data_IF_987942732792
#
_entry.id   IF_987942732792
#
_cell.length_a   1.000
_cell.length_b   1.000
_cell.length_c   1.000
_cell.angle_alpha   90.00
_cell.angle_beta   90.00
_cell.angle_gamma   90.00
#
_symmetry.space_group_name_H-M   'P 1'
#
loop_
_entity.id
_entity.type
_entity.pdbx_description
1 polymer ?
#
# COMPACT_ATOMS: atom_id res chain seq x y z
N UNK A 1 31.97 -29.79 50.01
CA UNK A 1 30.80 -29.53 50.41
C UNK A 1 30.54 -28.13 49.75
N UNK A 2 29.01 -27.46 49.23
CA UNK A 2 28.61 -26.67 48.50
C UNK A 2 29.05 -25.62 48.63
N UNK A 3 29.17 -24.48 47.85
CA UNK A 3 28.71 -23.09 47.66
C UNK A 3 27.49 -23.17 46.49
N UNK A 4 26.77 -22.73 46.38
CA UNK A 4 25.41 -22.75 45.42
C UNK A 4 25.93 -20.89 45.28
N UNK A 5 25.79 -20.51 43.58
CA UNK A 5 26.05 -19.16 43.62
C UNK A 5 24.76 -19.55 42.33
N UNK A 6 23.53 -18.85 42.68
CA UNK A 6 22.54 -18.86 41.85
C UNK A 6 22.69 -17.83 40.62
N UNK A 7 22.73 -18.52 39.75
CA UNK A 7 22.86 -17.66 38.09
C UNK A 7 21.01 -16.86 38.31
N UNK A 8 21.01 -15.56 37.86
CA UNK A 8 20.38 -14.97 37.44
C UNK A 8 20.03 -14.81 36.28
N UNK A 9 19.07 -15.08 35.86
CA UNK A 9 18.77 -15.28 34.51
C UNK A 9 18.16 -14.34 34.29
N UNK A 10 18.43 -12.81 33.89
CA UNK A 10 17.67 -12.15 32.75
C UNK A 10 17.04 -12.32 31.95
N UNK A 11 15.21 -12.02 32.06
CA UNK A 11 14.57 -12.29 31.25
C UNK A 11 14.63 -11.19 30.24
N UNK A 12 14.90 -11.39 29.36
CA UNK A 12 14.70 -9.91 28.36
C UNK A 12 13.66 -9.97 27.97
N UNK A 13 12.89 -8.82 28.43
CA UNK A 13 11.99 -8.29 28.14
C UNK A 13 11.65 -7.64 26.52
N UNK A 14 10.72 -8.69 25.99
CA UNK A 14 9.97 -7.86 24.60
C UNK A 14 10.17 -6.71 24.67
N UNK A 15 10.89 -5.60 23.95
CA UNK A 15 10.93 -4.25 24.18
C UNK A 15 10.40 -4.30 22.79
N UNK A 16 8.85 -3.72 23.01
CA UNK A 16 8.50 -2.86 21.67
C UNK A 16 8.97 -2.10 20.82
N UNK A 17 9.19 -2.50 19.48
CA UNK A 17 9.96 -1.43 19.23
C UNK A 17 9.18 0.13 18.84
N UNK A 18 9.76 1.58 19.28
CA UNK A 18 10.07 2.42 19.83
C UNK A 18 8.90 2.63 18.42
N UNK A 19 7.84 2.91 18.63
CA UNK A 19 7.46 3.47 17.23
C UNK A 19 7.94 4.75 16.50
N UNK A 20 8.41 4.60 15.24
CA UNK A 20 9.46 6.09 15.03
C UNK A 20 8.03 7.12 14.43
N UNK A 21 6.78 6.72 14.53
CA UNK A 21 5.87 7.94 14.26
C UNK A 21 4.53 7.38 14.87
N UNK A 22 4.00 8.27 15.23
CA UNK A 22 2.10 8.35 16.13
C UNK A 22 2.12 9.70 15.58
N UNK A 23 0.44 9.09 15.67
CA UNK A 23 -1.03 10.40 14.69
C UNK A 23 -1.75 10.00 15.31
N UNK A 24 -2.31 10.84 16.24
CA UNK A 24 -3.91 10.71 16.73
C UNK A 24 -4.62 12.33 16.32
N UNK A 25 -5.97 11.45 15.72
CA UNK A 25 -6.96 12.51 15.14
C UNK A 25 -8.27 12.27 16.18
N UNK A 26 -8.74 13.33 16.51
CA UNK A 26 -9.88 13.10 17.28
C UNK A 26 -11.13 14.61 16.63
N UNK A 27 -12.59 14.31 17.39
CA UNK A 27 -13.40 15.17 17.15
C UNK A 27 -12.54 16.47 18.63
N UNK A 28 -12.62 17.77 18.08
CA UNK A 28 -12.47 19.16 18.99
C UNK A 28 -12.90 19.61 18.49
N UNK A 29 -13.72 20.69 18.73
CA UNK A 29 -14.97 21.59 18.68
C UNK A 29 -15.93 21.58 17.38
N UNK A 30 -16.34 19.78 17.59
CA UNK A 30 -17.22 19.49 16.62
C UNK A 30 -16.55 18.89 14.96
N UNK A 31 -14.91 19.06 15.51
CA UNK A 31 -14.05 18.90 13.68
C UNK A 31 -12.89 18.09 13.91
N UNK A 32 -12.77 17.47 13.29
CA UNK A 32 -11.31 16.66 13.14
C UNK A 32 -10.18 17.65 13.26
N UNK A 33 -9.58 17.14 14.34
CA UNK A 33 -7.82 17.76 14.84
C UNK A 33 -7.25 16.62 14.88
N UNK A 34 -5.86 16.93 14.48
CA UNK A 34 -5.00 16.17 14.94
C UNK A 34 -4.34 16.57 16.47
N UNK A 35 -4.12 15.84 17.29
CA UNK A 35 -4.29 15.77 19.10
C UNK A 35 -3.06 15.34 19.45
N UNK A 36 -2.23 14.85 18.42
CA UNK A 36 -0.91 14.19 18.66
C UNK A 36 -0.60 14.04 17.46
N UNK A 37 0.91 14.46 17.56
CA UNK A 37 2.06 14.12 16.10
C UNK A 37 3.10 14.17 16.80
N UNK A 38 3.69 13.11 16.56
CA UNK A 38 5.39 12.52 16.74
C UNK A 38 5.88 11.89 14.91
N UNK A 39 6.87 12.23 14.98
CA UNK A 39 7.99 11.39 14.34
C UNK A 39 9.35 11.18 14.42
N UNK A 40 10.07 10.76 14.23
CA UNK A 40 11.87 10.79 14.71
C UNK A 40 12.20 9.93 13.38
N UNK A 41 13.76 10.78 13.26
CA UNK A 41 14.29 10.03 11.61
C UNK A 41 14.29 8.00 11.66
N UNK A 42 13.91 8.02 10.34
CA UNK A 42 13.84 9.25 9.18
C UNK A 42 12.79 9.88 8.91
N UNK A 43 11.17 9.23 9.45
CA UNK A 43 10.32 9.81 9.17
C UNK A 43 9.50 11.17 9.39
N UNK A 44 8.95 11.93 9.11
CA UNK A 44 8.60 12.98 9.16
C UNK A 44 6.75 13.14 8.10
N UNK A 45 6.21 13.80 9.91
CA UNK A 45 4.45 14.19 9.37
C UNK A 45 4.73 15.50 9.36
N UNK A 46 4.24 15.81 8.32
CA UNK A 46 3.36 17.27 7.90
C UNK A 46 1.92 17.74 7.78
N UNK A 47 1.52 18.27 8.70
CA UNK A 47 -0.25 18.62 8.84
C UNK A 47 -0.50 19.96 8.14
N UNK A 48 -0.40 20.18 7.23
CA UNK A 48 -0.81 21.62 5.75
C UNK A 48 -2.31 22.33 6.85
N UNK A 49 -2.40 23.65 7.16
CA UNK A 49 -4.12 23.91 7.98
C UNK A 49 -4.74 24.15 6.89
N UNK A 50 -3.76 23.92 5.40
CA UNK A 50 -5.07 24.92 4.53
C UNK A 50 -4.95 23.92 3.17
N UNK A 51 -5.05 22.83 3.34
CA UNK A 51 -5.21 21.98 2.53
C UNK A 51 -6.25 21.10 1.85
N UNK A 52 -7.17 21.69 2.79
CA UNK A 52 -8.63 21.11 2.58
C UNK A 52 -9.32 23.19 2.97
N UNK A 53 -10.52 22.63 1.73
CA UNK A 53 -11.64 24.13 2.11
C UNK A 53 -11.62 24.13 3.68
N UNK A 54 -12.17 25.13 4.13
CA UNK A 54 -12.79 25.32 5.39
C UNK A 54 -13.93 24.68 6.01
N UNK A 55 -15.01 24.51 4.85
CA UNK A 55 -16.40 24.13 4.80
C UNK A 55 -16.42 22.16 4.52
N UNK A 56 -15.15 21.62 4.55
CA UNK A 56 -15.05 20.18 4.83
C UNK A 56 -14.16 19.45 5.96
N UNK A 57 -14.84 18.79 6.50
CA UNK A 57 -14.21 18.55 7.85
C UNK A 57 -13.46 17.46 7.43
N UNK A 58 -12.17 17.39 7.57
CA UNK A 58 -10.95 16.62 6.82
C UNK A 58 -9.38 17.10 7.81
N UNK A 59 -8.68 16.19 8.19
CA UNK A 59 -7.50 16.12 8.26
C UNK A 59 -6.42 15.68 7.14
N UNK A 60 -6.00 16.13 6.23
CA UNK A 60 -4.87 16.18 5.61
C UNK A 60 -2.95 16.09 6.03
N UNK A 61 -2.68 15.27 5.82
CA UNK A 61 -1.17 14.67 6.61
C UNK A 61 0.10 14.18 5.54
N UNK A 62 1.10 15.06 4.97
CA UNK A 62 1.70 14.68 4.53
C UNK A 62 2.91 13.59 5.10
N UNK A 63 3.09 12.58 4.79
CA UNK A 63 3.99 11.52 5.27
C UNK A 63 5.55 11.86 4.23
N UNK A 64 6.62 11.98 5.01
CA UNK A 64 7.78 11.91 4.06
C UNK A 64 8.92 10.93 4.58
N UNK A 65 9.89 10.99 3.84
CA UNK A 65 11.11 10.02 4.33
C UNK A 65 12.44 11.18 4.38
N UNK A 66 13.20 11.70 5.24
CA UNK A 66 14.24 12.34 5.20
C UNK A 66 15.43 11.42 4.42
N UNK A 67 16.14 11.94 3.68
CA UNK A 67 17.50 11.62 2.96
C UNK A 67 16.86 11.20 1.79
N UNK A 68 15.24 11.45 1.05
CA UNK A 68 14.78 11.02 -0.11
C UNK A 68 14.68 9.35 -0.60
N UNK A 69 14.60 8.27 1.03
CA UNK A 69 13.97 7.07 0.94
C UNK A 69 14.75 6.63 1.74
N UNK A 70 14.29 5.62 1.58
CA UNK A 70 14.89 4.41 2.69
C UNK A 70 16.25 3.63 1.97
N UNK A 71 17.32 3.80 3.00
CA UNK A 71 18.92 2.85 3.45
C UNK A 71 18.92 1.30 3.97
N UNK A 72 19.65 1.06 3.84
CA UNK A 72 19.67 -0.80 4.16
C UNK A 72 19.96 -0.52 5.56
N UNK A 73 18.72 -1.41 6.34
CA UNK A 73 18.64 -1.59 7.43
C UNK A 73 17.76 -0.39 8.20
N UNK A 74 17.24 0.59 7.81
CA UNK A 74 15.92 1.46 8.18
C UNK A 74 15.05 1.01 8.51
N UNK A 75 14.22 0.80 9.51
CA UNK A 75 12.98 0.08 10.19
C UNK A 75 11.89 1.47 10.61
N UNK A 76 11.06 1.94 10.06
CA UNK A 76 9.75 2.71 10.46
C UNK A 76 8.95 1.99 10.93
N UNK A 77 8.73 2.31 11.97
CA UNK A 77 7.14 1.72 12.30
C UNK A 77 6.41 2.48 12.92
N UNK A 78 4.79 3.36 12.58
CA UNK A 78 3.67 4.20 12.63
C UNK A 78 2.52 3.26 12.79
N UNK A 79 2.23 4.45 14.10
CA UNK A 79 1.27 4.06 14.74
C UNK A 79 -0.33 5.40 13.84
N UNK A 80 -1.44 4.94 14.13
CA UNK A 80 -2.29 5.96 13.44
C UNK A 80 -3.60 5.74 14.15
N UNK A 81 -4.31 6.81 15.11
CA UNK A 81 -5.80 6.78 15.30
C UNK A 81 -6.40 7.63 14.62
N UNK A 82 -7.47 7.00 14.47
CA UNK A 82 -8.75 8.11 14.02
C UNK A 82 -9.96 7.86 14.95
N UNK A 83 -10.45 8.71 15.76
CA UNK A 83 -11.23 8.83 16.45
C UNK A 83 -12.92 8.95 15.58
N UNK A 84 -13.70 8.07 16.69
CA UNK A 84 -15.42 8.71 15.73
C UNK A 84 -15.54 9.72 15.01
N UNK A 85 -16.07 9.42 14.17
CA UNK A 85 -16.91 10.36 13.09
C UNK A 85 -15.52 11.21 12.53
N UNK A 86 -14.47 11.09 12.51
CA UNK A 86 -13.02 11.88 12.12
C UNK A 86 -13.03 11.54 10.69
N UNK A 87 -12.42 12.14 9.91
CA UNK A 87 -11.91 12.30 8.44
C UNK A 87 -10.83 12.57 8.11
N UNK A 88 -9.46 11.68 7.82
CA UNK A 88 -8.34 12.38 7.50
C UNK A 88 -7.72 11.66 6.66
N UNK A 89 -6.89 11.90 5.44
CA UNK A 89 -6.46 11.83 4.74
C UNK A 89 -4.70 12.00 4.76
N UNK A 90 -4.27 10.51 4.58
CA UNK A 90 -2.71 10.43 4.38
C UNK A 90 -1.78 10.01 2.90
N UNK A 91 -1.40 11.39 2.30
CA UNK A 91 -0.55 11.60 1.57
C UNK A 91 1.13 11.46 1.61
N UNK A 92 2.01 10.69 0.28
CA UNK A 92 3.00 11.21 0.50
C UNK A 92 3.54 12.15 -0.11
N UNK A 93 4.74 13.13 0.30
CA UNK A 93 4.81 14.15 -0.87
C UNK A 93 5.83 13.64 -2.17
N UNK A 94 6.16 12.61 -1.72
CA UNK A 94 6.89 11.97 -3.28
C UNK A 94 6.61 10.57 -2.80
N UNK A 95 7.58 9.88 -4.01
CA UNK A 95 7.62 7.94 -4.14
C UNK A 95 8.64 7.62 -2.81
N UNK A 96 7.88 6.64 -2.33
CA UNK A 96 9.14 6.18 -1.17
C UNK A 96 9.83 5.25 -1.71
N UNK A 97 10.98 5.92 -1.96
CA UNK A 97 12.39 4.90 -3.13
C UNK A 97 13.19 4.14 -1.41
N UNK A 98 13.48 3.01 -2.36
CA UNK A 98 14.25 1.87 -1.62
C UNK A 98 15.60 1.64 -2.15
N UNK A 99 16.64 2.09 -1.15
CA UNK A 99 17.89 2.12 -1.78
C UNK A 99 18.09 0.63 -1.63
N UNK A 100 19.66 0.17 -2.84
CA UNK A 100 20.33 -1.85 -2.19
C UNK A 100 20.26 -1.72 -1.28
N UNK A 101 20.10 -2.62 -1.11
CA UNK A 101 20.66 -3.69 0.62
C UNK A 101 21.91 -3.53 0.39
N UNK A 102 22.79 -3.45 2.28
CA UNK A 102 23.86 -3.45 2.15
C UNK A 102 23.86 -5.17 3.18
N UNK A 103 24.73 -6.17 2.75
CA UNK A 103 24.74 -7.19 3.64
C UNK A 103 23.56 -7.60 3.87
N UNK A 104 22.74 -8.16 2.72
CA UNK A 104 21.20 -8.20 3.16
C UNK A 104 20.23 -8.10 3.98
N UNK A 105 20.84 -6.39 4.76
CA UNK A 105 19.44 -6.10 5.47
C UNK A 105 18.31 -5.28 5.01
N UNK A 106 17.42 -6.06 5.31
CA UNK A 106 15.99 -5.02 4.40
C UNK A 106 15.61 -4.30 4.80
N UNK A 107 15.08 -3.23 4.39
CA UNK A 107 14.71 -2.03 4.96
C UNK A 107 13.03 -2.50 5.36
N UNK A 108 12.59 -1.83 6.09
CA UNK A 108 11.04 -2.23 7.05
C UNK A 108 10.12 -1.09 7.25
N UNK A 109 9.02 -1.22 6.79
CA UNK A 109 7.78 -0.03 7.38
C UNK A 109 6.83 -1.04 7.87
N UNK A 110 6.40 -0.51 9.01
CA UNK A 110 5.25 -1.38 9.47
C UNK A 110 4.23 0.07 10.24
N UNK A 111 2.83 -0.10 9.51
CA UNK A 111 1.79 0.62 9.63
C UNK A 111 0.85 0.48 10.89
N UNK A 112 0.32 0.50 12.08
CA UNK A 112 -0.83 0.35 12.38
C UNK A 112 -1.99 1.53 12.41
N UNK A 113 -2.91 1.30 12.24
CA UNK A 113 -4.01 2.08 12.38
C UNK A 113 -5.38 1.69 13.07
N UNK A 114 -5.98 2.44 14.04
CA UNK A 114 -7.13 2.32 14.88
C UNK A 114 -8.31 3.47 13.85
N UNK A 115 -9.22 2.62 13.38
CA UNK A 115 -10.42 3.80 12.79
C UNK A 115 -11.33 3.58 13.54
N UNK A 116 -11.77 4.52 14.16
CA UNK A 116 -13.18 4.36 14.64
C UNK A 116 -14.46 4.67 14.53
N UNK A 117 -15.68 4.39 14.91
CA UNK A 117 -16.77 4.17 14.26
C UNK A 117 -17.30 5.64 13.42
N UNK A 118 -17.88 5.12 11.98
CA UNK A 118 -18.22 6.37 10.98
C UNK A 118 -17.00 7.28 10.92
N UNK A 119 -15.96 6.99 11.40
CA UNK A 119 -14.93 7.81 10.59
C UNK A 119 -14.43 7.35 9.10
N UNK A 120 -13.30 8.08 8.65
CA UNK A 120 -12.87 7.81 7.39
C UNK A 120 -11.52 8.03 7.50
N UNK A 121 -10.46 7.50 6.66
CA UNK A 121 -9.15 7.52 6.37
C UNK A 121 -9.46 6.85 4.54
N UNK A 122 -8.81 7.70 4.22
CA UNK A 122 -7.60 7.71 2.87
C UNK A 122 -6.50 7.78 2.93
N UNK A 123 -5.82 6.36 2.50
CA UNK A 123 -4.55 6.41 2.29
C UNK A 123 -3.93 6.62 0.83
N UNK A 124 -3.65 7.16 0.24
CA UNK A 124 -3.23 7.79 -0.86
C UNK A 124 -1.68 7.87 -1.41
N UNK A 125 -0.91 7.13 -0.93
CA UNK A 125 0.42 7.61 -1.18
C UNK A 125 0.81 7.15 -2.37
N UNK A 126 2.28 8.05 -2.92
CA UNK A 126 2.60 8.00 -4.15
C UNK A 126 3.47 6.49 -4.55
N UNK A 127 3.96 5.58 -5.09
CA UNK A 127 4.30 4.45 -5.36
C UNK A 127 5.52 4.27 -5.34
N UNK A 128 5.69 2.85 -4.43
CA UNK A 128 7.01 2.42 -3.75
C UNK A 128 8.10 2.55 -5.17
N UNK A 129 9.24 2.57 -5.23
CA UNK A 129 10.09 2.54 -6.05
C UNK A 129 11.47 2.03 -5.53
N UNK A 130 11.63 0.44 -5.85
CA UNK A 130 12.48 -0.25 -4.93
C UNK A 130 13.86 0.00 -6.90
N UNK A 131 14.92 0.09 -6.05
CA UNK A 131 16.06 0.42 -6.57
C UNK A 131 17.12 -1.13 -6.82
N UNK A 132 17.88 -0.97 -7.90
CA UNK A 132 18.50 -2.31 -8.35
C UNK A 132 18.57 -2.99 -6.68
N UNK A 133 18.97 -4.43 -6.78
CA UNK A 133 19.37 -4.96 -5.24
C UNK A 133 18.60 -4.56 -4.06
N UNK A 134 17.62 -3.82 -3.95
CA UNK A 134 17.01 -3.23 -3.19
C UNK A 134 16.34 -4.77 -2.29
N UNK A 135 16.02 -4.69 -0.95
CA UNK A 135 15.38 -5.61 -0.10
C UNK A 135 13.98 -4.44 0.69
N UNK A 136 13.05 -4.86 0.52
CA UNK A 136 12.08 -3.79 1.13
C UNK A 136 10.48 -4.86 1.35
N UNK A 137 10.42 -4.89 3.05
CA UNK A 137 9.05 -5.65 3.35
C UNK A 137 8.47 -4.61 3.91
N UNK A 138 7.13 -4.12 3.53
CA UNK A 138 6.09 -3.28 4.37
C UNK A 138 5.03 -4.07 4.79
N UNK A 139 4.19 -3.77 6.35
CA UNK A 139 3.17 -4.55 6.74
C UNK A 139 2.16 -2.96 7.13
N UNK A 140 1.26 -3.33 6.79
CA UNK A 140 -0.18 -2.63 6.74
C UNK A 140 -1.18 -3.04 7.75
N UNK A 141 -1.52 -2.64 8.87
CA UNK A 141 -2.45 -3.27 9.86
C UNK A 141 -3.71 -2.27 10.18
N UNK A 142 -5.18 -2.92 9.83
CA UNK A 142 -6.27 -2.08 10.07
C UNK A 142 -6.68 -2.15 11.15
N UNK A 143 -7.68 -2.32 11.83
CA UNK A 143 -8.55 -2.55 13.06
C UNK A 143 -9.48 -1.24 12.65
N UNK A 144 -11.00 -1.64 12.47
CA UNK A 144 -12.05 -0.67 11.98
C UNK A 144 -13.09 -1.18 12.34
N UNK A 145 -13.48 -0.20 13.00
CA UNK A 145 -15.02 -0.61 13.02
C UNK A 145 -15.79 -0.92 12.45
N UNK A 146 -17.20 -1.44 13.05
CA UNK A 146 -18.27 -1.94 11.26
C UNK A 146 -18.68 -1.23 10.53
N UNK A 147 -18.93 0.33 11.07
CA UNK A 147 -19.51 1.14 10.02
C UNK A 147 -18.09 2.37 10.09
N UNK A 148 -16.97 1.90 9.88
CA UNK A 148 -15.83 2.71 9.57
C UNK A 148 -15.74 2.49 8.05
N UNK A 149 -14.85 3.47 6.93
CA UNK A 149 -14.46 3.65 6.17
C UNK A 149 -13.31 4.21 5.93
N UNK A 150 -12.82 3.22 4.79
CA UNK A 150 -11.33 3.01 4.34
C UNK A 150 -10.98 3.20 2.75
N UNK A 151 -10.13 4.23 2.12
CA UNK A 151 -9.57 3.82 0.96
C UNK A 151 -8.14 4.10 1.32
N UNK A 152 -7.19 2.93 0.87
CA UNK A 152 -5.86 2.28 0.79
C UNK A 152 -5.87 1.87 -0.60
N UNK A 153 -4.85 2.70 -1.19
CA UNK A 153 -3.43 2.19 -1.84
C UNK A 153 -2.76 2.11 -2.19
N UNK A 154 -2.42 0.74 -2.30
CA UNK A 154 -0.89 0.23 -1.92
C UNK A 154 -0.08 -0.44 -3.83
N UNK A 155 0.74 -0.08 -3.86
CA UNK A 155 1.36 0.22 -5.44
C UNK A 155 3.15 0.66 -5.50
N UNK A 156 3.65 -0.55 -6.20
CA UNK A 156 4.75 -0.04 -7.06
C UNK A 156 5.00 0.17 -8.10
N UNK A 157 6.41 0.65 -8.35
CA UNK A 157 6.82 0.45 -10.11
C UNK A 157 7.79 0.00 -9.71
N UNK A 158 8.48 -0.70 -11.31
CA UNK A 158 9.48 -1.69 -11.33
C UNK A 158 10.67 -0.81 -10.99
N UNK A 159 10.78 0.27 -10.76
CA UNK A 159 12.43 0.93 -10.35
C UNK A 159 12.66 2.27 -11.14
N UNK A 160 13.85 2.22 -11.21
CA UNK A 160 14.38 3.36 -12.31
C UNK A 160 14.44 3.34 -13.61
N UNK A 161 13.16 3.15 -13.83
CA UNK A 161 12.90 2.96 -15.88
C UNK A 161 13.67 3.51 -16.46
N UNK A 162 13.92 4.78 -16.30
CA UNK A 162 14.32 5.78 -17.06
C UNK A 162 16.25 5.73 -16.39
N UNK A 163 16.52 4.60 -15.76
CA UNK A 163 17.67 4.56 -16.00
C UNK A 163 18.28 3.19 -16.35
N UNK A 164 17.33 2.29 -16.73
CA UNK A 164 17.44 0.99 -17.29
C UNK A 164 16.94 0.09 -16.07
N UNK A 165 16.60 0.05 -14.57
CA UNK A 165 16.02 -0.47 -13.83
C UNK A 165 14.88 -1.00 -13.69
N UNK A 166 14.65 -2.10 -14.31
CA UNK A 166 13.25 -3.13 -14.41
C UNK A 166 13.34 -4.39 -13.66
N UNK A 167 12.38 -4.29 -12.62
CA UNK A 167 11.97 -5.13 -11.89
C UNK A 167 13.69 -5.95 -11.00
N UNK A 168 14.58 -4.78 -10.39
CA UNK A 168 15.96 -5.43 -10.55
C UNK A 168 15.97 -5.10 -8.92
N UNK A 169 15.34 -5.07 -8.32
CA UNK A 169 15.40 -5.35 -6.84
C UNK A 169 15.21 -6.97 -6.41
N UNK A 170 16.38 -7.02 -4.93
CA UNK A 170 16.16 -8.50 -4.31
C UNK A 170 14.49 -8.99 -4.05
N UNK A 171 14.30 -8.49 -3.48
CA UNK A 171 12.98 -8.46 -2.61
C UNK A 171 12.46 -7.44 -2.27
N UNK A 172 10.52 -7.54 -2.51
CA UNK A 172 9.82 -7.12 -2.14
C UNK A 172 8.24 -7.73 -1.85
N UNK A 173 8.44 -7.43 -0.78
CA UNK A 173 7.04 -8.21 0.73
C UNK A 173 5.99 -6.80 0.76
N UNK A 174 4.70 -6.67 0.15
CA UNK A 174 3.85 -6.04 1.07
C UNK A 174 2.85 -6.77 1.80
N UNK A 175 2.23 -6.58 2.73
CA UNK A 175 1.12 -7.14 3.48
C UNK A 175 0.04 -6.05 4.20
N UNK A 176 -1.53 -6.51 3.64
CA UNK A 176 -1.81 -5.30 4.10
C UNK A 176 -3.43 -6.07 4.71
N UNK A 177 -3.51 -6.15 5.90
CA UNK A 177 -3.94 -6.73 6.77
C UNK A 177 -5.63 -5.80 7.54
N UNK A 178 -6.29 -6.27 7.55
CA UNK A 178 -8.13 -5.53 7.48
C UNK A 178 -8.60 -6.24 8.81
N UNK A 179 -9.09 -5.68 10.20
CA UNK A 179 -9.70 -6.55 11.35
C UNK A 179 -10.82 -5.67 11.43
N UNK A 180 -11.59 -6.59 11.74
CA UNK A 180 -13.10 -5.96 12.22
C UNK A 180 -13.12 -6.12 13.87
N UNK A 181 -13.83 -5.60 14.04
CA UNK A 181 -14.52 -5.82 15.77
C UNK A 181 -14.01 -7.54 16.41
N UNK A 182 -13.21 -7.36 17.75
CA UNK A 182 -13.29 -8.40 18.36
C UNK A 182 -11.87 -9.09 17.65
N UNK A 183 -10.84 -8.18 16.80
CA UNK A 183 -9.89 -8.95 16.15
C UNK A 183 -9.93 -10.19 14.61
N UNK A 184 -11.34 -9.95 14.28
CA UNK A 184 -12.29 -10.93 13.15
C UNK A 184 -11.42 -10.21 11.81
N UNK A 185 -10.63 -11.08 11.07
CA UNK A 185 -9.97 -11.06 10.05
C UNK A 185 -11.12 -10.59 8.67
N UNK A 186 -10.94 -9.21 8.61
CA UNK A 186 -11.87 -9.16 7.25
C UNK A 186 -11.41 -9.06 5.68
N UNK A 187 -9.73 -8.96 5.46
CA UNK A 187 -9.17 -8.44 4.06
C UNK A 187 -7.55 -9.08 4.63
N UNK A 188 -7.01 -10.15 3.81
CA UNK A 188 -5.65 -10.05 3.59
C UNK A 188 -4.99 -10.21 2.87
N UNK A 189 -4.32 -9.46 2.46
CA UNK A 189 -3.14 -9.58 1.31
C UNK A 189 -1.99 -10.01 1.13
N UNK A 190 -0.90 -10.11 0.47
CA UNK A 190 0.34 -10.58 0.91
C UNK A 190 1.07 -10.77 -0.68
N UNK A 191 1.63 -9.10 -0.94
CA UNK A 191 2.51 -9.49 -2.79
C UNK A 191 3.18 -9.40 -2.10
N UNK A 192 4.22 -10.57 -2.82
CA UNK A 192 5.47 -10.79 -2.50
C UNK A 192 5.96 -11.00 -4.14
N UNK A 193 7.30 -10.47 -4.41
CA UNK A 193 7.87 -10.26 -5.32
C UNK A 193 9.55 -10.63 -5.32
N UNK A 194 10.12 -11.58 -5.47
CA UNK A 194 11.40 -12.43 -4.64
C UNK A 194 12.28 -12.70 -6.55
N UNK A 195 13.54 -12.16 -6.01
CA UNK A 195 14.03 -13.01 -7.33
C UNK A 195 14.76 -14.20 -6.72
N UNK A 196 13.94 -15.32 -7.54
CA UNK A 196 14.51 -16.59 -7.39
C UNK A 196 15.19 -17.66 -8.44
N UNK A 197 15.73 -18.48 -8.25
CA UNK A 197 15.78 -19.31 -9.00
C UNK A 197 15.16 -20.14 -10.52
N UNK A 198 14.32 -19.63 -10.67
CA UNK A 198 13.29 -20.37 -11.60
C UNK A 198 13.52 -18.59 -12.72
N UNK A 199 12.07 -18.04 -12.78
CA UNK A 199 11.98 -16.97 -13.72
C UNK A 199 11.61 -15.67 -12.91
N UNK A 200 12.71 -14.31 -13.32
CA UNK A 200 13.00 -13.31 -12.54
C UNK A 200 11.51 -12.90 -12.33
N UNK A 201 11.73 -11.69 -11.52
CA UNK A 201 10.59 -10.56 -11.51
C UNK A 201 10.10 -9.82 -12.71
N UNK A 202 10.89 -9.62 -13.54
CA UNK A 202 11.11 -9.11 -14.62
C UNK A 202 9.86 -9.87 -15.89
N UNK A 203 10.33 -11.59 -15.89
CA UNK A 203 9.59 -12.55 -16.38
C UNK A 203 8.54 -12.34 -16.18
N UNK A 204 7.94 -12.22 -14.80
CA UNK A 204 6.78 -12.38 -14.23
C UNK A 204 6.04 -11.99 -14.71
N UNK A 205 6.40 -10.50 -14.61
CA UNK A 205 5.65 -9.31 -14.42
C UNK A 205 5.67 -8.38 -16.27
N UNK A 206 6.12 -9.47 -17.11
CA UNK A 206 6.08 -8.70 -18.62
C UNK A 206 6.52 -7.53 -19.38
N UNK A 207 5.66 -6.92 -19.64
CA UNK A 207 5.60 -5.57 -20.26
C UNK A 207 5.34 -4.50 -19.14
N UNK A 208 4.29 -5.05 -18.17
CA UNK A 208 4.26 -4.24 -17.17
C UNK A 208 5.17 -3.65 -16.23
N UNK A 209 4.89 -2.39 -15.70
CA UNK A 209 6.24 -1.71 -14.67
C UNK A 209 5.32 -0.84 -13.48
N UNK A 210 3.91 -1.71 -13.32
CA UNK A 210 3.25 -0.63 -12.21
C UNK A 210 2.16 -1.98 -11.95
N UNK A 211 2.45 -2.18 -10.26
CA UNK A 211 1.51 -3.23 -10.06
C UNK A 211 0.45 -2.62 -8.73
N UNK A 212 -0.35 -2.75 -8.71
CA UNK A 212 -1.63 -1.49 -7.62
C UNK A 212 -2.73 -2.40 -7.17
N UNK A 213 -2.83 -2.38 -5.52
CA UNK A 213 -3.88 -2.52 -5.07
C UNK A 213 -4.68 -1.21 -4.47
N UNK A 214 -6.27 -1.41 -4.73
CA UNK A 214 -6.82 -0.47 -4.44
C UNK A 214 -8.62 -1.30 -3.59
N UNK A 215 -8.09 -1.13 -1.84
CA UNK A 215 -9.30 -1.27 -1.13
C UNK A 215 -10.01 -0.27 -1.15
N UNK A 216 -11.38 -0.30 -0.95
CA UNK A 216 -12.39 0.65 -0.76
C UNK A 216 -13.45 0.07 0.32
N UNK A 217 -13.35 0.28 1.53
CA UNK A 217 -14.54 -0.52 2.22
C UNK A 217 -15.06 0.81 2.77
N UNK A 218 -16.59 0.73 3.62
CA UNK A 218 -17.20 1.34 4.27
C UNK A 218 -18.51 1.94 3.68
N UNK A 219 -19.55 1.88 4.72
CA UNK A 219 -20.58 2.39 3.41
C UNK A 219 -21.02 4.14 3.14
N UNK A 220 -19.67 4.86 3.35
CA UNK A 220 -19.66 6.36 2.69
C UNK A 220 -19.39 6.36 1.64
N UNK A 221 -18.47 4.61 1.49
CA UNK A 221 -17.58 5.19 0.07
C UNK A 221 -18.83 4.14 -1.35
N UNK A 222 -19.61 3.83 -0.62
CA UNK A 222 -20.58 3.25 -1.55
C UNK A 222 -20.74 3.44 -3.11
N UNK A 223 -20.48 4.88 -3.13
CA UNK A 223 -21.24 5.78 -4.40
C UNK A 223 -19.62 5.16 -5.35
N UNK A 224 -18.23 5.62 -4.45
CA UNK A 224 -17.29 5.55 -5.40
C UNK A 224 -17.08 3.77 -5.64
N UNK A 225 -17.32 3.07 -4.63
CA UNK A 225 -17.04 1.80 -4.66
C UNK A 225 -18.12 1.36 -6.40
N UNK A 226 -19.32 1.83 -6.59
CA UNK A 226 -20.08 1.63 -7.67
C UNK A 226 -19.23 1.90 -8.89
N UNK A 227 -18.48 3.25 -8.86
CA UNK A 227 -18.43 3.83 -10.30
C UNK A 227 -16.88 3.25 -10.39
N UNK A 228 -15.80 3.13 -9.31
CA UNK A 228 -15.28 2.20 -9.88
C UNK A 228 -15.16 0.76 -10.72
N UNK A 229 -15.99 0.12 -10.22
CA UNK A 229 -16.41 -1.06 -10.61
C UNK A 229 -17.24 -1.10 -11.85
N UNK A 230 -17.89 -0.10 -11.86
CA UNK A 230 -18.46 0.41 -13.36
C UNK A 230 -17.35 0.79 -14.52
N UNK A 231 -16.47 1.42 -13.93
CA UNK A 231 -15.11 1.95 -14.99
C UNK A 231 -14.53 0.77 -15.03
N UNK A 232 -14.08 -0.59 -14.42
CA UNK A 232 -13.18 -1.32 -14.55
C UNK A 232 -13.93 -2.51 -15.44
N UNK A 233 -15.00 -2.28 -15.24
CA UNK A 233 -15.90 -3.59 -16.12
C UNK A 233 -15.93 -3.05 -17.85
N UNK A 234 -16.29 -1.73 -17.73
CA UNK A 234 -16.49 -1.48 -18.93
C UNK A 234 -15.21 -1.62 -19.52
N UNK A 235 -14.14 -0.95 -19.08
CA UNK A 235 -12.46 -1.28 -19.16
C UNK A 235 -12.22 -3.07 -19.91
N UNK A 236 -12.57 -3.88 -19.26
CA UNK A 236 -12.75 -5.25 -19.41
C UNK A 236 -13.44 -5.69 -20.66
N UNK A 237 -14.54 -4.94 -20.51
CA UNK A 237 -15.39 -5.46 -22.00
C UNK A 237 -14.44 -4.44 -23.32
N UNK A 238 -14.20 -3.67 -23.23
CA UNK A 238 -13.40 -3.17 -24.58
C UNK A 238 -12.16 -4.17 -24.84
N UNK A 239 -11.90 -4.54 -23.82
CA UNK A 239 -9.74 -5.06 -23.61
C UNK A 239 -10.77 -6.68 -24.38
N UNK A 240 -11.80 -7.63 -23.35
CA UNK A 240 -11.56 -8.90 -23.38
C UNK A 240 -12.63 -8.89 -25.00
N UNK A 241 -13.74 -7.86 -24.92
CA UNK A 241 -14.96 -7.87 -25.93
C UNK A 241 -14.45 -8.31 -27.88
N UNK A 242 -13.43 -7.67 -28.01
CA UNK A 242 -12.24 -7.76 -29.03
C UNK A 242 -12.59 -9.24 -29.61
N UNK A 243 -12.69 -10.26 -29.04
CA UNK A 243 -12.42 -11.50 -28.79
C UNK A 243 -13.42 -12.40 -29.07
N UNK A 244 -14.67 -11.90 -29.87
CA UNK A 244 -15.31 -12.70 -30.47
C UNK A 244 -15.25 -13.32 -31.46
N UNK A 245 -15.13 -15.07 -31.04
CA UNK A 245 -14.61 -15.57 -32.51
C UNK A 245 -15.73 -15.82 -33.53
N UNK A 246 -15.25 -15.18 -34.06
CA UNK A 246 -15.71 -15.32 -36.16
C UNK A 246 -15.71 -16.62 -36.58
N UNK A 247 -16.29 -17.59 -36.34
CA UNK A 247 -16.73 -19.07 -36.93
C UNK A 247 -17.49 -18.30 -38.14
N UNK A 248 -16.44 -17.98 -39.05
CA UNK A 248 -16.80 -17.66 -40.49
C UNK A 248 -16.15 -18.70 -41.40
N UNK A 249 -16.44 -19.50 -42.29
CA UNK A 249 -15.97 -20.61 -42.94
C UNK A 249 -15.54 -20.21 -44.55
N UNK A 250 -15.60 -19.13 -44.76
CA UNK A 250 -15.04 -18.47 -46.07
C UNK A 250 -14.58 -16.82 -45.96
N UNK A 251 -13.53 -16.84 -45.95
CA UNK A 251 -12.43 -15.85 -46.15
C UNK A 251 -10.97 -16.36 -46.92
N UNK A 252 -10.92 -16.41 -48.17
CA UNK A 252 -9.58 -16.62 -49.08
C UNK A 252 -9.39 -15.50 -49.18
N UNK A 253 -8.29 -14.67 -48.98
CA UNK A 253 -6.96 -13.85 -49.76
C UNK A 253 -6.18 -13.20 -48.61
N UNK A 254 -5.08 -13.64 -49.00
CA UNK A 254 -3.67 -12.98 -48.28
C UNK A 254 -3.91 -11.59 -48.16
N UNK A 255 -2.95 -10.83 -47.40
CA UNK A 255 -2.25 -9.92 -47.30
C UNK A 255 -1.11 -10.01 -46.31
N UNK A 256 0.06 -10.02 -46.58
CA UNK A 256 1.47 -9.63 -46.11
C UNK A 256 1.77 -9.20 -44.83
N UNK A 257 2.68 -10.11 -44.02
CA UNK A 257 2.70 -9.92 -42.58
C UNK A 257 3.72 -8.54 -42.36
N UNK A 258 2.57 -7.53 -41.98
CA UNK A 258 3.07 -6.39 -41.12
C UNK A 258 3.38 -6.76 -39.78
N UNK A 259 4.51 -6.85 -38.71
CA UNK A 259 4.66 -6.68 -38.26
C UNK A 259 3.85 -6.87 -36.66
N UNK A 260 2.93 -7.20 -36.11
CA UNK A 260 1.64 -7.44 -35.18
C UNK A 260 2.57 -6.75 -34.10
N UNK A 261 2.55 -4.77 -33.80
CA UNK A 261 2.75 -4.66 -32.90
C UNK A 261 2.02 -4.94 -31.84
N UNK A 262 2.45 -5.50 -30.45
CA UNK A 262 1.58 -6.36 -29.58
C UNK A 262 0.84 -4.73 -29.30
N UNK A 263 -0.59 -4.82 -28.81
CA UNK A 263 -0.96 -3.55 -28.50
C UNK A 263 -0.42 -2.79 -26.71
N UNK A 264 -0.12 -1.76 -27.03
CA UNK A 264 0.24 -0.92 -26.23
C UNK A 264 -0.32 -1.41 -25.06
N UNK A 265 0.58 -1.87 -24.25
CA UNK A 265 0.26 -1.89 -22.62
C UNK A 265 -1.14 -1.27 -22.32
N UNK A 266 -1.92 -2.15 -21.92
CA UNK A 266 -3.29 -2.21 -21.75
C UNK A 266 -3.28 -2.23 -19.96
N UNK A 267 -4.16 -1.37 -19.52
CA UNK A 267 -4.13 -1.43 -18.16
C UNK A 267 -4.90 -2.82 -17.64
N UNK A 268 -4.28 -3.93 -17.41
CA UNK A 268 -4.93 -4.95 -16.70
C UNK A 268 -5.63 -4.75 -15.03
N UNK A 269 -7.15 -4.81 -15.04
CA UNK A 269 -7.85 -4.83 -13.81
C UNK A 269 -8.84 -5.40 -13.40
N UNK A 270 -8.85 -6.11 -12.27
CA UNK A 270 -9.68 -6.49 -11.97
C UNK A 270 -10.43 -6.11 -10.65
N UNK A 271 -11.90 -6.46 -10.08
CA UNK A 271 -12.36 -6.10 -8.97
C UNK A 271 -13.38 -6.74 -8.56
N UNK A 272 -13.42 -7.23 -6.99
CA UNK A 272 -14.23 -8.18 -6.02
C UNK A 272 -14.36 -7.55 -4.92
N UNK A 273 -15.75 -8.20 -4.37
CA UNK A 273 -16.11 -7.65 -3.64
C UNK A 273 -16.18 -8.30 -2.42
N UNK A 274 -15.55 -7.90 -0.89
CA UNK A 274 -14.99 -8.88 0.05
C UNK A 274 -16.15 -8.54 1.39
N UNK A 275 -15.79 -9.88 2.24
CA UNK A 275 -16.82 -8.96 3.55
C UNK A 275 -18.07 -9.88 3.25
N UNK A 276 -18.80 -9.75 4.60
CA UNK A 276 -20.31 -10.12 4.25
C UNK A 276 -21.63 -8.83 3.51
N UNK A 277 -21.91 -10.27 3.13
CA UNK A 277 -22.89 -9.33 1.68
C UNK A 277 -24.48 -8.86 2.50
#
# INVERSE_FOLDING_TARGET
MATSMASSMDLDTDSTPTPTGRIVIQKVAGRSAVTSIFSTYPLKFIRPTKAVSAEVDAVWIYTMSFGGGLVSGDSVTCTMTIGDGCTAVLTTQASTKVYKSVGSKASEQSFEVQIGSSALLAILPDPVTCFASARYSQRQVFYVASDSNLVLVDWLTSGRRMRGEIWDFELYKSTNNIYVEGNQPLFLDSTLLEQGAGLSVADRMQAFHVVAMLVILGPKMALIQNEVQAKIRERNTELFGRRSYGSNPNCKKAKTCSENKAPKAVLLASCSVFGPL
#
